data_IF_279279743209
#
_entry.id   IF_279279743209
#
_cell.length_a   1.000
_cell.length_b   1.000
_cell.length_c   1.000
_cell.angle_alpha   90.00
_cell.angle_beta   90.00
_cell.angle_gamma   90.00
#
_symmetry.space_group_name_H-M   'P 1'
#
loop_
_entity.id
_entity.type
_entity.pdbx_description
1 polymer ?
#
# COMPACT_ATOMS: atom_id res chain seq x y z
N UNK A 1 13.37 -9.88 31.98
CA UNK A 1 12.58 -10.79 31.81
C UNK A 1 10.95 -10.03 30.90
N UNK A 2 10.77 -9.02 31.92
CA UNK A 2 9.73 -8.18 31.58
C UNK A 2 9.67 -7.44 30.47
N UNK A 3 10.43 -6.32 29.95
CA UNK A 3 10.89 -5.95 28.35
C UNK A 3 11.09 -6.79 27.29
N UNK A 4 11.59 -8.43 27.56
CA UNK A 4 11.29 -8.76 26.17
C UNK A 4 9.95 -9.96 26.13
N UNK A 5 9.47 -10.15 27.03
CA UNK A 5 7.42 -10.62 27.02
C UNK A 5 7.51 -9.30 26.50
N UNK A 6 7.27 -8.12 27.21
CA UNK A 6 6.34 -7.08 26.61
C UNK A 6 6.60 -6.86 24.84
N UNK A 7 7.95 -6.88 24.43
CA UNK A 7 7.95 -6.93 22.79
C UNK A 7 7.60 -8.03 22.36
N UNK A 8 7.82 -9.07 22.91
CA UNK A 8 7.17 -10.70 21.95
C UNK A 8 5.55 -10.34 21.99
N UNK A 9 4.94 -10.01 23.15
CA UNK A 9 3.39 -9.26 23.20
C UNK A 9 3.06 -8.34 22.15
N UNK A 10 3.50 -7.75 22.21
CA UNK A 10 3.28 -6.92 20.65
C UNK A 10 3.91 -7.18 19.47
N UNK A 11 4.73 -7.90 19.06
CA UNK A 11 4.84 -8.82 18.01
C UNK A 11 4.01 -9.49 17.52
N UNK A 12 3.32 -10.61 18.75
CA UNK A 12 2.48 -11.13 18.40
C UNK A 12 1.01 -10.40 18.37
N UNK A 13 0.52 -9.06 18.82
CA UNK A 13 -0.40 -8.80 18.40
C UNK A 13 -0.36 -8.76 16.92
N UNK A 14 0.41 -7.71 16.18
CA UNK A 14 0.93 -7.28 14.89
C UNK A 14 0.49 -8.42 14.04
N UNK A 15 1.45 -9.86 13.96
CA UNK A 15 1.28 -10.50 13.61
C UNK A 15 -0.41 -11.12 13.10
N UNK A 16 -0.53 -11.37 14.69
CA UNK A 16 -2.56 -11.84 14.65
C UNK A 16 -3.51 -11.04 13.87
N UNK A 17 -3.34 -9.32 13.83
CA UNK A 17 -3.79 -8.42 13.34
C UNK A 17 -3.43 -8.73 11.35
N UNK A 18 -2.45 -8.78 11.68
CA UNK A 18 -2.20 -8.85 9.74
C UNK A 18 -2.49 -9.75 8.87
N UNK A 19 -2.51 -11.16 9.94
CA UNK A 19 -3.46 -12.76 9.16
C UNK A 19 -5.15 -12.49 9.73
N UNK A 20 -5.35 -11.71 10.51
CA UNK A 20 -6.82 -10.99 10.41
C UNK A 20 -7.44 -10.14 9.48
N UNK A 21 -6.37 -9.50 9.24
CA UNK A 21 -7.08 -8.61 7.73
C UNK A 21 -6.53 -9.57 6.54
N UNK A 22 -5.63 -10.38 6.68
CA UNK A 22 -5.76 -10.94 5.21
C UNK A 22 -7.09 -12.23 4.69
N UNK A 23 -7.43 -12.32 6.40
CA UNK A 23 -8.54 -13.70 6.30
C UNK A 23 -10.08 -12.70 6.13
N UNK A 24 -9.92 -11.31 5.98
CA UNK A 24 -11.28 -10.70 6.16
C UNK A 24 -11.29 -9.51 5.30
N UNK A 25 -11.05 -9.83 3.88
CA UNK A 25 -11.16 -8.79 2.84
C UNK A 25 -10.29 -7.65 2.95
N UNK A 26 -9.02 -8.17 3.52
CA UNK A 26 -7.85 -7.16 3.47
C UNK A 26 -8.28 -5.93 4.63
N UNK A 27 -9.80 -6.24 5.44
CA UNK A 27 -9.51 -5.02 6.91
C UNK A 27 -9.84 -5.60 8.21
N UNK A 28 -9.66 -5.27 9.25
CA UNK A 28 -10.01 -5.57 10.35
C UNK A 28 -11.56 -4.60 11.27
N UNK A 29 -12.43 -5.45 11.28
CA UNK A 29 -13.32 -5.66 12.16
C UNK A 29 -13.26 -5.32 13.69
N UNK A 30 -13.99 -4.76 14.41
CA UNK A 30 -13.81 -4.16 15.75
C UNK A 30 -13.66 -5.86 16.78
N UNK A 31 -14.66 -6.59 15.96
CA UNK A 31 -15.04 -8.27 16.55
C UNK A 31 -13.53 -9.09 16.68
N UNK A 32 -12.88 -8.37 15.49
CA UNK A 32 -11.35 -9.62 15.33
C UNK A 32 -10.71 -8.80 16.56
N UNK A 33 -10.58 -7.75 16.38
CA UNK A 33 -9.69 -7.13 17.79
C UNK A 33 -9.88 -7.26 18.84
N UNK A 34 -11.44 -7.44 19.33
CA UNK A 34 -11.71 -8.23 20.93
C UNK A 34 -11.54 -9.66 21.02
N UNK A 35 -11.60 -10.32 19.78
CA UNK A 35 -10.99 -12.06 19.87
C UNK A 35 -9.79 -11.87 19.87
N UNK A 36 -8.71 -11.51 19.43
CA UNK A 36 -7.32 -11.43 19.31
C UNK A 36 -6.61 -10.96 20.80
N UNK A 37 -7.65 -10.06 21.54
CA UNK A 37 -7.52 -9.06 22.77
C UNK A 37 -7.77 -10.30 23.68
N UNK A 38 -8.36 -11.31 23.51
CA UNK A 38 -9.10 -12.20 24.35
C UNK A 38 -8.08 -13.49 23.78
N UNK A 39 -7.76 -13.84 22.86
CA UNK A 39 -6.80 -14.50 22.35
C UNK A 39 -5.43 -14.88 23.45
N UNK A 40 -4.83 -13.37 23.48
CA UNK A 40 -3.54 -12.97 23.96
C UNK A 40 -3.36 -13.05 25.36
N UNK A 41 -4.86 -13.38 26.03
CA UNK A 41 -5.22 -12.78 27.44
C UNK A 41 -4.66 -11.56 27.75
N UNK A 42 -5.17 -10.00 27.13
CA UNK A 42 -4.50 -9.00 27.32
C UNK A 42 -5.95 -8.19 27.24
N UNK A 43 -6.15 -6.80 27.91
CA UNK A 43 -7.00 -5.57 27.88
C UNK A 43 -7.34 -5.29 25.93
N UNK A 44 -8.40 -4.98 25.17
CA UNK A 44 -8.61 -5.06 24.24
C UNK A 44 -8.11 -4.16 23.54
N UNK A 45 -7.74 -2.39 24.83
CA UNK A 45 -7.56 -1.65 23.76
C UNK A 45 -6.01 -1.71 23.57
N UNK A 46 -4.94 -2.76 24.24
CA UNK A 46 -3.69 -2.77 23.81
C UNK A 46 -4.06 -3.07 22.22
N UNK A 47 -4.82 -4.11 21.85
CA UNK A 47 -4.99 -4.56 20.35
C UNK A 47 -5.05 -3.20 19.67
N UNK A 48 -6.22 -2.87 20.15
CA UNK A 48 -6.35 -1.51 19.40
C UNK A 48 -5.52 -0.34 19.24
N UNK A 49 -4.62 -0.05 19.73
CA UNK A 49 -3.59 0.64 19.69
C UNK A 49 -2.82 0.38 18.66
N UNK A 50 -2.16 -0.39 18.60
CA UNK A 50 -1.62 -0.94 17.56
C UNK A 50 -2.36 -1.29 16.27
N UNK A 51 -3.28 -1.44 16.63
CA UNK A 51 -4.17 -1.34 15.05
C UNK A 51 -4.86 -0.28 14.04
N UNK A 52 -4.62 0.61 15.58
CA UNK A 52 -4.76 2.11 14.89
C UNK A 52 -3.59 2.75 14.78
N UNK A 53 -2.30 2.57 15.51
CA UNK A 53 -1.00 3.28 15.09
C UNK A 53 -0.09 2.99 14.19
N UNK A 54 -0.66 1.94 13.26
CA UNK A 54 0.04 1.10 11.63
C UNK A 54 -0.92 1.72 10.81
N UNK A 55 -0.82 2.02 9.97
CA UNK A 55 -1.33 2.81 9.15
C UNK A 55 -1.33 1.76 7.81
N UNK A 56 -0.75 0.54 8.03
CA UNK A 56 -1.02 -0.90 6.97
C UNK A 56 -2.24 -1.31 7.68
N UNK A 57 -2.64 -1.14 8.43
CA UNK A 57 -3.89 -1.44 9.18
C UNK A 57 -5.28 -0.87 8.70
N UNK A 58 -5.80 -1.77 7.92
CA UNK A 58 -7.35 -1.38 7.40
C UNK A 58 -8.33 -1.05 8.41
N UNK A 59 -8.92 0.12 9.13
CA UNK A 59 -10.11 -0.10 10.23
C UNK A 59 -11.18 -0.34 9.16
N UNK A 60 -11.63 -0.22 7.97
CA UNK A 60 -12.92 -0.06 7.19
C UNK A 60 -12.97 -0.93 5.93
N UNK A 61 -13.83 -1.51 5.70
CA UNK A 61 -13.78 -2.33 4.49
C UNK A 61 -13.15 -1.59 3.34
N UNK A 62 -11.90 -2.27 2.64
CA UNK A 62 -11.55 -1.68 1.48
C UNK A 62 -11.84 -2.78 0.12
N UNK A 63 -11.79 -2.40 -0.92
CA UNK A 63 -12.15 -3.20 -2.38
C UNK A 63 -10.46 -3.96 -2.30
N UNK A 64 -11.14 -4.70 -3.20
CA UNK A 64 -10.35 -5.60 -3.33
C UNK A 64 -9.23 -5.30 -4.26
N UNK A 65 -8.90 -4.61 -5.01
CA UNK A 65 -7.73 -3.58 -5.29
C UNK A 65 -7.79 -2.45 -4.52
N UNK A 66 -6.91 -2.00 -3.26
CA UNK A 66 -6.70 -1.12 -2.57
C UNK A 66 -5.34 -0.01 -3.42
N UNK A 67 -5.78 1.16 -3.31
CA UNK A 67 -4.60 2.01 -4.37
C UNK A 67 -4.07 2.72 -3.15
N UNK A 68 -2.68 2.91 -3.41
CA UNK A 68 -2.21 3.58 -2.46
C UNK A 68 -1.47 4.73 -3.64
N UNK A 69 -1.25 6.13 -3.08
CA UNK A 69 -1.35 7.04 -3.83
C UNK A 69 0.17 7.58 -2.93
N UNK A 70 1.24 7.62 -3.26
CA UNK A 70 2.59 8.36 -2.78
C UNK A 70 2.04 9.88 -2.79
N UNK A 71 2.56 10.53 -2.41
CA UNK A 71 2.22 12.46 -2.20
C UNK A 71 3.07 12.90 -1.70
N UNK A 72 4.19 12.17 -0.79
CA UNK A 72 5.48 13.02 -0.67
C UNK A 72 6.21 13.61 -1.50
N UNK A 73 7.43 14.53 -1.06
CA UNK A 73 8.07 15.37 -1.97
C UNK A 73 8.26 15.00 -3.15
N UNK A 74 8.90 13.75 -2.97
CA UNK A 74 9.61 13.16 -4.74
C UNK A 74 8.11 13.54 -5.68
N UNK A 75 7.24 12.42 -5.18
CA UNK A 75 5.91 12.31 -6.02
C UNK A 75 5.39 13.36 -6.08
N UNK A 76 5.22 13.92 -5.59
CA UNK A 76 4.53 15.43 -5.27
C UNK A 76 5.31 16.25 -6.86
N UNK A 77 6.22 16.32 -6.73
CA UNK A 77 7.44 17.33 -7.61
C UNK A 77 6.62 16.62 -9.15
N UNK A 78 6.60 15.34 -9.09
CA UNK A 78 6.98 14.26 -10.21
C UNK A 78 5.28 14.02 -10.95
N UNK A 79 4.53 14.96 -10.23
CA UNK A 79 3.07 14.62 -10.73
C UNK A 79 1.74 14.15 -9.87
N UNK A 80 2.38 13.23 -8.70
CA UNK A 80 1.28 12.62 -8.01
C UNK A 80 -0.35 12.69 -7.88
N UNK A 81 -0.39 14.57 -7.89
CA UNK A 81 -1.83 14.71 -7.48
C UNK A 81 -2.33 14.85 -8.95
N UNK A 82 -1.75 14.62 -10.07
CA UNK A 82 -2.85 14.46 -11.27
C UNK A 82 -2.89 12.44 -10.94
N UNK A 83 -1.90 12.14 -10.53
CA UNK A 83 -2.27 10.63 -10.13
C UNK A 83 -3.77 10.78 -9.54
N UNK A 84 -3.96 11.32 -8.28
CA UNK A 84 -4.78 11.76 -7.28
C UNK A 84 -6.01 11.69 -8.06
N UNK A 85 -5.92 12.74 -8.98
CA UNK A 85 -7.33 13.20 -9.21
C UNK A 85 -7.92 12.13 -10.39
N UNK A 86 -6.79 11.36 -11.02
CA UNK A 86 -7.35 9.89 -11.75
C UNK A 86 -8.19 9.24 -10.43
N UNK A 87 -7.82 8.82 -9.80
CA UNK A 87 -8.34 8.20 -8.23
C UNK A 87 -9.63 8.55 -7.91
N UNK A 88 -9.94 10.37 -7.98
CA UNK A 88 -11.05 10.55 -7.39
C UNK A 88 -11.87 10.56 -8.99
N UNK A 89 -11.64 10.63 -10.23
CA UNK A 89 -12.55 10.84 -11.10
C UNK A 89 -12.98 8.83 -11.30
N UNK A 90 -12.00 7.90 -11.38
CA UNK A 90 -12.11 6.83 -11.82
C UNK A 90 -12.93 5.93 -10.61
N UNK A 91 -12.48 6.20 -9.38
CA UNK A 91 -12.72 5.26 -8.06
C UNK A 91 -13.54 5.71 -7.18
N UNK A 92 -13.63 6.88 -6.57
CA UNK A 92 -14.42 7.72 -5.94
C UNK A 92 -13.90 8.69 -5.38
N UNK A 93 -14.57 9.58 -5.21
CA UNK A 93 -14.29 11.17 -4.57
C UNK A 93 -13.74 11.39 -3.56
N UNK A 94 -14.07 10.28 -2.66
CA UNK A 94 -13.16 10.49 -1.37
C UNK A 94 -12.33 9.20 -1.17
N UNK A 95 -11.50 9.70 -0.32
CA UNK A 95 -10.41 8.78 0.29
C UNK A 95 -11.37 7.64 1.09
N UNK A 96 -10.76 6.48 0.91
CA UNK A 96 -11.10 5.18 1.90
C UNK A 96 -12.51 5.02 1.25
N UNK A 97 -13.53 5.35 0.58
CA UNK A 97 -14.37 4.81 -0.07
C UNK A 97 -13.86 3.88 -0.76
N UNK A 98 -15.38 3.01 -1.07
CA UNK A 98 -15.23 2.14 -1.91
C UNK A 98 -15.48 2.69 -3.54
N UNK A 99 -15.49 2.23 -4.55
CA UNK A 99 -15.97 2.19 -5.90
C UNK A 99 -17.48 2.01 -6.16
N UNK A 100 -18.36 2.52 -7.24
CA UNK A 100 -19.71 2.15 -6.79
C UNK A 100 -19.85 0.47 -7.06
N UNK A 101 -18.95 0.13 -8.29
CA UNK A 101 -18.53 -1.54 -8.19
C UNK A 101 -17.74 -2.65 -7.01
N UNK A 102 -17.76 -1.63 -5.74
CA UNK A 102 -17.01 -2.42 -4.81
C UNK A 102 -15.57 -3.04 -5.16
N UNK A 103 -15.04 -2.75 -6.13
CA UNK A 103 -13.89 -3.86 -6.63
C UNK A 103 -12.58 -2.72 -6.02
N UNK A 104 -12.53 -1.52 -5.80
CA UNK A 104 -11.77 -0.63 -5.95
C UNK A 104 -11.79 0.45 -4.73
N UNK A 105 -10.20 0.96 -4.13
CA UNK A 105 -10.32 1.90 -3.03
C UNK A 105 -9.42 2.58 -3.22
N UNK A 106 -9.30 3.56 -2.56
CA UNK A 106 -8.20 4.53 -2.47
C UNK A 106 -7.69 5.23 -1.68
N UNK A 107 -6.27 5.64 -1.03
CA UNK A 107 -5.99 6.88 -0.25
C UNK A 107 -4.70 7.19 -0.37
N UNK A 108 -4.48 8.52 -0.30
CA UNK A 108 -3.07 8.96 0.11
C UNK A 108 -2.24 8.44 1.02
N UNK A 109 -0.93 8.12 0.77
CA UNK A 109 -0.18 7.63 2.02
C UNK A 109 1.45 8.71 1.75
N UNK A 110 1.95 8.31 2.72
CA UNK A 110 3.05 8.94 3.07
C UNK A 110 4.67 7.75 2.56
N UNK A 111 5.65 8.53 2.23
CA UNK A 111 6.58 7.90 1.39
C UNK A 111 6.62 6.41 1.19
N UNK A 112 6.33 5.54 0.22
CA UNK A 112 6.52 3.97 -0.01
C UNK A 112 7.76 3.77 -0.09
N UNK A 113 9.34 4.63 -0.27
CA UNK A 113 10.20 4.11 -0.82
C UNK A 113 10.46 4.32 -1.95
N UNK A 114 9.89 4.14 -2.84
CA UNK A 114 10.53 4.24 -4.07
C UNK A 114 10.71 5.64 -5.42
N UNK A 115 11.21 6.46 -4.57
CA UNK A 115 11.36 7.63 -4.59
C UNK A 115 11.85 8.15 -6.09
N UNK A 116 13.29 7.45 -6.22
CA UNK A 116 13.57 7.57 -7.68
C UNK A 116 12.88 7.00 -8.89
N UNK A 117 11.51 6.42 -8.61
CA UNK A 117 11.06 5.95 -9.46
C UNK A 117 9.53 6.58 -9.53
N UNK A 118 9.41 8.07 -9.20
CA UNK A 118 8.19 8.76 -8.67
C UNK A 118 7.50 9.43 -10.27
N UNK A 119 6.59 10.02 -9.90
CA UNK A 119 5.41 9.03 -8.80
C UNK A 119 5.00 7.53 -9.03
N UNK A 120 4.68 6.85 -8.04
CA UNK A 120 4.11 5.68 -7.75
C UNK A 120 3.05 5.64 -7.14
N UNK A 121 2.33 4.28 -7.11
CA UNK A 121 0.91 3.61 -6.84
C UNK A 121 1.27 2.28 -6.31
N UNK A 122 1.12 2.32 -5.07
CA UNK A 122 1.13 0.63 -3.94
C UNK A 122 -0.28 0.17 -4.76
N UNK A 123 -0.73 -1.00 -5.00
CA UNK A 123 -1.99 -1.65 -5.11
C UNK A 123 -2.08 -2.87 -4.73
N UNK A 124 -2.22 -2.95 -3.77
CA UNK A 124 -2.17 -4.22 -2.41
C UNK A 124 -0.84 -4.20 -2.04
N UNK A 125 -0.21 -5.27 -3.10
CA UNK A 125 1.32 -5.47 -2.21
C UNK A 125 1.98 -5.25 -3.23
N UNK A 126 1.32 -4.87 -4.60
CA UNK A 126 2.78 -4.66 -5.61
C UNK A 126 3.08 -3.45 -6.22
N UNK A 127 4.03 -3.08 -6.45
CA UNK A 127 4.15 -1.58 -6.65
C UNK A 127 4.31 -1.08 -8.11
N UNK A 128 3.83 0.17 -8.77
CA UNK A 128 3.47 0.51 -10.01
C UNK A 128 4.32 2.00 -10.05
N UNK A 129 5.26 2.08 -10.91
CA UNK A 129 6.06 2.78 -10.90
C UNK A 129 6.68 3.78 -12.01
N UNK A 130 7.12 4.73 -11.74
CA UNK A 130 7.07 5.64 -13.23
C UNK A 130 5.83 6.52 -14.06
N UNK A 131 4.60 6.39 -13.53
CA UNK A 131 3.77 6.32 -13.56
C UNK A 131 3.33 8.06 -14.39
N UNK A 132 2.35 7.78 -15.39
CA UNK A 132 1.54 9.44 -15.33
C UNK A 132 0.34 9.19 -15.85
N UNK A 133 -0.82 10.20 -15.89
CA UNK A 133 -2.13 9.89 -16.30
C UNK A 133 -2.45 8.23 -16.90
N UNK A 134 -1.93 8.97 -17.98
CA UNK A 134 -2.58 7.77 -19.02
C UNK A 134 -2.07 6.47 -18.51
N UNK A 135 -0.80 6.33 -17.85
CA UNK A 135 -0.72 4.96 -17.31
C UNK A 135 -1.39 4.72 -16.24
N UNK A 136 -2.04 5.71 -15.50
CA UNK A 136 -2.79 5.17 -14.36
C UNK A 136 -3.94 5.10 -14.86
N UNK A 137 -4.72 5.45 -15.67
CA UNK A 137 -5.92 5.41 -16.17
C UNK A 137 -6.15 3.59 -16.70
N UNK A 138 -5.03 3.47 -17.43
CA UNK A 138 -4.43 2.36 -18.22
C UNK A 138 -4.98 1.07 -16.85
N UNK A 139 -4.17 1.22 -15.94
CA UNK A 139 -3.87 0.70 -14.71
C UNK A 139 -5.08 0.07 -14.15
N UNK A 140 -5.98 1.59 -13.92
CA UNK A 140 -7.63 0.96 -13.12
C UNK A 140 -8.52 0.83 -14.07
N UNK A 141 -8.04 0.56 -15.34
CA UNK A 141 -9.03 0.04 -16.49
C UNK A 141 -8.86 -1.46 -16.44
N UNK A 142 -7.99 -2.07 -16.58
CA UNK A 142 -7.29 -3.39 -16.27
C UNK A 142 -8.19 -3.92 -15.35
N UNK A 143 -7.72 -3.27 -13.89
CA UNK A 143 -8.23 -3.39 -12.58
C UNK A 143 -9.64 -4.02 -12.76
N UNK A 144 -10.08 -3.08 -13.01
CA UNK A 144 -11.84 -2.92 -13.15
C UNK A 144 -12.58 -4.06 -14.63
N UNK A 145 -11.26 -4.79 -15.50
CA UNK A 145 -11.77 -5.46 -16.01
C UNK A 145 -10.96 -6.97 -15.45
N UNK A 146 -10.96 -7.32 -14.18
CA UNK A 146 -10.56 -8.19 -13.51
C UNK A 146 -8.87 -8.74 -14.06
N UNK A 147 -8.21 -7.70 -15.08
CA UNK A 147 -6.79 -7.89 -15.50
C UNK A 147 -5.86 -7.46 -14.18
N UNK A 148 -4.81 -8.29 -14.37
CA UNK A 148 -3.38 -7.91 -13.37
C UNK A 148 -2.96 -7.44 -13.78
N UNK A 149 -2.83 -6.03 -13.81
CA UNK A 149 -1.69 -5.38 -14.83
C UNK A 149 -0.46 -5.46 -14.51
N UNK A 150 0.69 -5.45 -15.06
CA UNK A 150 2.56 -5.62 -14.72
C UNK A 150 3.17 -4.86 -13.65
N UNK A 151 3.03 -5.68 -12.56
CA UNK A 151 4.25 -4.44 -11.64
C UNK A 151 5.14 -4.00 -12.09
N UNK A 152 5.94 -3.04 -11.23
CA UNK A 152 7.12 -2.64 -11.32
C UNK A 152 6.87 -0.83 -12.50
N UNK A 153 8.63 -0.56 -13.19
CA UNK A 153 8.67 0.74 -13.74
C UNK A 153 7.83 0.53 -15.47
N UNK A 154 7.35 1.54 -15.35
CA UNK A 154 6.05 1.72 -16.55
C UNK A 154 7.08 2.84 -17.62
N UNK A 155 8.45 2.50 -17.77
CA UNK A 155 9.01 3.30 -18.01
C UNK A 155 10.45 2.17 -18.83
N UNK A 156 10.35 0.88 -17.86
CA UNK A 156 11.23 -0.29 -18.15
C UNK A 156 12.21 -0.30 -17.57
N UNK A 157 12.47 0.18 -17.05
CA UNK A 157 13.87 0.72 -15.38
C UNK A 157 13.86 -1.05 -14.63
N UNK A 158 15.11 -0.91 -14.56
CA UNK A 158 15.47 -2.43 -13.67
C UNK A 158 15.29 -2.17 -12.21
N UNK A 159 15.00 -1.86 -11.46
CA UNK A 159 14.58 -1.48 -9.94
C UNK A 159 14.63 0.31 -10.06
N UNK A 160 15.68 0.40 -9.59
CA UNK A 160 16.08 1.92 -9.13
C UNK A 160 17.21 2.28 -10.38
N UNK A 161 17.54 1.46 -11.53
CA UNK A 161 18.26 1.99 -12.82
C UNK A 161 18.17 3.41 -12.96
N UNK A 162 19.24 4.30 -13.38
CA UNK A 162 19.11 5.51 -13.79
C UNK A 162 18.27 5.59 -15.19
N UNK A 163 17.25 6.49 -15.52
CA UNK A 163 16.67 6.63 -16.77
C UNK A 163 17.65 6.78 -18.05
N UNK A 164 18.54 7.14 -17.84
CA UNK A 164 19.69 6.82 -19.22
C UNK A 164 20.56 5.91 -19.12
N UNK A 165 20.21 4.01 -18.78
CA UNK A 165 21.00 3.58 -18.11
C UNK A 165 21.90 3.73 -17.25
N UNK A 166 22.75 2.49 -16.61
CA UNK A 166 24.14 3.07 -16.32
C UNK A 166 25.01 3.01 -16.20
N UNK A 167 25.75 4.28 -16.27
CA UNK A 167 26.86 4.94 -16.73
C UNK A 167 28.11 4.45 -15.82
N UNK A 168 27.95 3.93 -14.60
CA UNK A 168 28.81 3.76 -13.60
C UNK A 168 29.34 2.48 -13.47
N UNK A 169 30.78 2.22 -13.34
CA UNK A 169 30.99 0.69 -13.09
C UNK A 169 30.94 -0.24 -14.44
N UNK A 170 31.12 0.04 -15.55
CA UNK A 170 30.91 -0.75 -16.52
C UNK A 170 32.13 -1.28 -17.30
N UNK A 171 32.89 -0.88 -16.58
CA UNK A 171 34.33 -1.78 -17.38
C UNK A 171 34.60 -2.36 -15.70
N UNK A 172 33.69 -3.12 -14.97
CA UNK A 172 34.27 -3.99 -13.92
C UNK A 172 33.75 -5.14 -14.32
N UNK A 173 34.52 -6.46 -15.22
CA UNK A 173 34.20 -7.43 -15.45
C UNK A 173 34.65 -8.27 -14.04
N UNK A 174 33.36 -8.52 -13.41
CA UNK A 174 33.46 -9.81 -12.17
C UNK A 174 34.06 -9.47 -11.15
N UNK A 175 34.07 -8.58 -10.09
CA UNK A 175 33.76 -8.66 -8.85
C UNK A 175 33.03 -10.02 -8.07
#
# INVERSE_FOLDING_TARGET
LHLSIRRQRQMCIRDRLYIAQKQNDNWIPLAAMKYIAKFLDMPYIKVYEVATFYSMYNLSPVGKYFLQVCTTTPCMIRGAYDLVNVCKKNISENQNELSKDKSCSWVEVECLGACINAPMIQINEDYYEDLDVEKTEKIIEQIKNNEKPKPGSYRGRKNSEPENNRKTLLNIKNA
#
